data_IF_315051159831
#
_entry.id   IF_315051159831
#
_cell.length_a   1.000
_cell.length_b   1.000
_cell.length_c   1.000
_cell.angle_alpha   90.00
_cell.angle_beta   90.00
_cell.angle_gamma   90.00
#
_symmetry.space_group_name_H-M   'P 1'
#
loop_
_entity.id
_entity.type
_entity.pdbx_description
1 polymer ?
#
# COMPACT_ATOMS: atom_id res chain seq x y z
N UNK A 1 14.33 -11.61 29.97
CA UNK A 1 14.94 -10.68 29.07
C UNK A 1 15.35 -10.85 27.78
N UNK A 2 16.07 -12.07 27.31
CA UNK A 2 16.78 -12.61 26.10
C UNK A 2 15.79 -13.35 25.30
N UNK A 3 14.37 -13.81 25.86
CA UNK A 3 13.42 -14.71 25.33
C UNK A 3 12.26 -13.48 25.06
N UNK A 4 12.07 -12.59 25.67
CA UNK A 4 11.48 -11.24 25.57
C UNK A 4 11.50 -10.49 24.50
N UNK A 5 13.22 -10.37 24.41
CA UNK A 5 13.88 -9.23 23.18
C UNK A 5 13.26 -10.61 22.00
N UNK A 6 13.50 -11.67 21.77
CA UNK A 6 13.43 -13.05 20.70
C UNK A 6 11.91 -12.80 20.49
N UNK A 7 10.89 -12.48 21.34
CA UNK A 7 9.55 -12.91 21.16
C UNK A 7 9.25 -11.12 20.61
N UNK A 8 9.49 -10.11 20.76
CA UNK A 8 9.42 -8.54 20.62
C UNK A 8 9.88 -8.99 18.68
N UNK A 9 11.27 -8.82 18.53
CA UNK A 9 11.41 -9.25 17.03
C UNK A 9 10.55 -9.92 16.40
N UNK A 10 9.92 -11.47 16.94
CA UNK A 10 9.19 -11.89 15.72
C UNK A 10 7.89 -11.44 15.64
N UNK A 11 7.63 -10.63 16.74
CA UNK A 11 6.12 -9.89 16.18
C UNK A 11 6.57 -8.38 15.16
N UNK A 12 7.67 -7.98 15.38
CA UNK A 12 8.35 -7.10 14.71
C UNK A 12 8.29 -7.41 13.13
N UNK A 13 8.73 -8.62 13.23
CA UNK A 13 8.71 -9.01 11.26
C UNK A 13 7.81 -9.24 11.19
N UNK A 14 6.92 -10.18 11.88
CA UNK A 14 5.18 -10.34 11.12
C UNK A 14 4.46 -8.98 11.12
N UNK A 15 4.66 -7.86 11.99
CA UNK A 15 4.13 -6.22 11.71
C UNK A 15 4.34 -6.22 10.10
N UNK A 16 6.23 -5.65 9.67
CA UNK A 16 6.54 -5.63 8.86
C UNK A 16 5.94 -6.02 7.26
N UNK A 17 6.11 -7.65 7.63
CA UNK A 17 5.16 -8.23 6.61
C UNK A 17 4.02 -7.93 6.00
N UNK A 18 2.86 -7.83 7.18
CA UNK A 18 1.68 -7.13 7.15
C UNK A 18 1.80 -5.70 6.82
N UNK A 19 2.59 -5.12 6.59
CA UNK A 19 2.87 -3.52 6.76
C UNK A 19 3.33 -3.50 4.89
N UNK A 20 3.31 -4.92 4.30
CA UNK A 20 3.98 -5.24 3.48
C UNK A 20 3.36 -5.57 2.65
N UNK A 21 1.84 -6.14 2.80
CA UNK A 21 0.48 -6.38 2.04
C UNK A 21 -0.35 -4.95 1.88
N UNK A 22 0.00 -4.06 2.65
CA UNK A 22 -0.74 -2.96 2.61
C UNK A 22 -0.32 -1.82 1.07
N UNK A 23 0.47 -2.29 0.85
CA UNK A 23 1.30 -1.68 -0.42
C UNK A 23 0.43 -2.44 -1.52
N UNK A 24 0.14 -3.76 -1.69
CA UNK A 24 -0.56 -4.44 -2.28
C UNK A 24 -2.17 -4.11 -2.91
N UNK A 25 -2.56 -3.81 -1.82
CA UNK A 25 -3.69 -3.52 -1.16
C UNK A 25 -3.88 -1.85 -1.61
N UNK A 26 -3.13 -0.79 -1.64
CA UNK A 26 -2.69 0.46 -2.55
C UNK A 26 -2.36 -0.07 -4.04
N UNK A 27 -1.72 -0.69 -4.77
CA UNK A 27 -1.96 -0.54 -5.99
C UNK A 27 -2.86 -1.35 -6.75
N UNK A 28 -3.83 -2.13 -5.88
CA UNK A 28 -5.41 -2.53 -6.46
C UNK A 28 -6.45 -1.66 -6.87
N UNK A 29 -6.32 -1.06 -5.20
CA UNK A 29 -7.30 -0.17 -5.16
C UNK A 29 -6.71 0.96 -6.02
N UNK A 30 -5.79 1.71 -6.46
CA UNK A 30 -5.52 2.38 -7.55
C UNK A 30 -5.83 1.92 -9.21
N UNK A 31 -5.65 0.58 -9.04
CA UNK A 31 -5.65 -0.09 -10.33
C UNK A 31 -7.37 0.19 -10.99
N UNK A 32 -8.37 0.20 -9.72
CA UNK A 32 -9.83 0.13 -9.74
C UNK A 32 -9.99 1.59 -9.43
N UNK A 33 -9.85 1.92 -9.26
CA UNK A 33 -10.14 3.49 -8.77
C UNK A 33 -9.72 4.57 -10.70
N UNK A 34 -8.51 4.09 -11.00
CA UNK A 34 -8.36 4.40 -12.28
C UNK A 34 -8.90 4.00 -13.68
N UNK A 35 -9.30 1.99 -13.63
CA UNK A 35 -9.92 1.96 -14.60
C UNK A 35 -11.79 2.38 -14.46
N UNK A 36 -11.83 2.63 -13.40
CA UNK A 36 -13.47 3.24 -12.88
C UNK A 36 -13.87 4.48 -13.41
N UNK A 37 -12.98 5.38 -13.04
CA UNK A 37 -12.59 6.82 -14.09
C UNK A 37 -12.71 6.80 -14.93
N UNK A 38 -11.74 6.07 -16.48
CA UNK A 38 -11.77 5.56 -17.27
C UNK A 38 -12.90 5.32 -18.02
N UNK A 39 -14.07 4.29 -17.25
CA UNK A 39 -15.04 3.96 -18.30
C UNK A 39 -16.06 5.04 -17.68
N UNK A 40 -16.11 5.67 -16.41
CA UNK A 40 -17.15 6.48 -16.02
C UNK A 40 -16.88 7.99 -17.67
N UNK A 41 -15.67 8.06 -18.15
CA UNK A 41 -15.93 9.34 -18.90
C UNK A 41 -16.69 8.72 -20.18
N UNK A 42 -16.83 7.56 -20.47
CA UNK A 42 -17.25 6.77 -21.82
C UNK A 42 -18.27 6.53 -21.70
N UNK A 43 -19.46 6.52 -20.36
CA UNK A 43 -20.60 6.49 -20.45
C UNK A 43 -21.51 7.58 -21.27
N UNK A 44 -20.77 8.93 -20.88
CA UNK A 44 -21.38 9.92 -21.01
C UNK A 44 -21.93 10.13 -22.69
N UNK A 45 -20.60 9.50 -23.48
CA UNK A 45 -20.85 9.46 -24.54
C UNK A 45 -21.27 8.64 -25.39
N UNK A 46 -21.94 7.57 -24.93
CA UNK A 46 -22.78 6.39 -25.16
C UNK A 46 -23.68 6.34 -24.44
N UNK A 47 -24.76 7.27 -23.89
CA UNK A 47 -25.64 8.10 -23.73
C UNK A 47 -25.96 9.07 -24.30
N UNK A 48 -25.13 9.72 -24.96
CA UNK A 48 -25.84 10.64 -26.25
C UNK A 48 -26.92 9.92 -26.88
N UNK A 49 -28.68 10.49 -27.32
CA UNK A 49 -28.69 9.72 -28.13
C UNK A 49 -28.51 9.67 -29.60
N UNK A 50 -27.88 9.01 -30.09
CA UNK A 50 -28.06 8.88 -31.77
C UNK A 50 -29.34 8.56 -32.63
N UNK A 51 -30.13 9.31 -32.79
CA UNK A 51 -31.07 9.32 -33.83
C UNK A 51 -31.68 7.59 -33.89
N UNK A 52 -32.49 7.46 -33.12
CA UNK A 52 -33.69 6.22 -32.81
C UNK A 52 -35.01 7.28 -33.97
N UNK A 53 -34.73 8.42 -34.30
CA UNK A 53 -36.10 8.87 -34.97
C UNK A 53 -35.71 10.38 -35.92
N UNK A 54 -35.08 10.50 -36.71
CA UNK A 54 -35.25 11.98 -37.55
C UNK A 54 -35.17 10.99 -39.02
N UNK A 55 -35.94 11.23 -39.59
CA UNK A 55 -36.57 12.03 -41.05
C UNK A 55 -36.30 13.14 -40.71
N UNK A 56 -35.55 13.77 -41.14
CA UNK A 56 -34.77 14.84 -42.02
C UNK A 56 -33.96 15.28 -41.80
N UNK A 57 -33.70 15.74 -43.71
CA UNK A 57 -31.99 16.33 -43.89
C UNK A 57 -31.99 17.57 -43.05
N UNK A 58 -30.48 17.28 -42.21
CA UNK A 58 -29.54 18.47 -41.85
C UNK A 58 -28.65 17.79 -41.15
N UNK A 59 -27.41 18.31 -41.74
CA UNK A 59 -26.23 18.07 -40.99
C UNK A 59 -25.90 17.24 -39.83
N UNK A 60 -25.92 16.00 -40.04
CA UNK A 60 -25.51 15.42 -38.31
C UNK A 60 -23.93 14.75 -38.62
N UNK A 61 -22.69 15.49 -38.65
CA UNK A 61 -21.46 14.53 -38.40
C UNK A 61 -20.75 14.47 -37.03
N UNK A 62 -21.21 14.93 -36.23
CA UNK A 62 -20.56 14.22 -34.31
C UNK A 62 -20.79 12.74 -34.24
N UNK A 63 -21.98 12.16 -34.74
CA UNK A 63 -22.15 10.84 -34.01
C UNK A 63 -21.23 9.71 -35.19
N UNK A 64 -21.08 10.27 -35.83
CA UNK A 64 -20.12 9.18 -36.78
C UNK A 64 -18.84 8.85 -36.49
N UNK A 65 -18.31 10.40 -35.42
CA UNK A 65 -16.95 10.42 -34.65
C UNK A 65 -16.64 8.96 -33.63
N UNK A 66 -17.76 9.15 -33.03
CA UNK A 66 -17.88 8.33 -31.66
C UNK A 66 -18.10 6.97 -31.70
N UNK A 67 -18.84 6.83 -32.11
CA UNK A 67 -19.25 4.95 -32.68
C UNK A 67 -18.50 4.21 -33.96
N UNK A 68 -18.06 5.62 -34.82
CA UNK A 68 -17.35 4.41 -36.51
C UNK A 68 -17.93 3.77 -36.42
N UNK A 69 -17.24 2.62 -37.11
CA UNK A 69 -17.66 1.20 -37.75
C UNK A 69 -18.98 0.77 -36.98
N UNK A 70 -18.91 0.41 -35.75
CA UNK A 70 -20.03 0.31 -34.97
C UNK A 70 -21.03 0.67 -34.59
N UNK A 71 -21.40 1.76 -35.45
CA UNK A 71 -22.28 2.54 -36.18
C UNK A 71 -23.26 1.69 -36.41
N UNK A 72 -22.82 0.70 -37.94
CA UNK A 72 -23.45 0.11 -38.78
C UNK A 72 -23.58 -1.77 -37.69
N UNK A 73 -23.57 -1.78 -36.99
CA UNK A 73 -24.26 -2.60 -36.06
C UNK A 73 -25.29 -2.65 -35.24
N UNK A 74 -26.32 -3.24 -35.23
CA UNK A 74 -27.22 -3.54 -34.57
C UNK A 74 -26.76 -3.55 -33.36
N UNK A 75 -27.11 -2.75 -31.67
CA UNK A 75 -27.78 -2.91 -30.76
C UNK A 75 -26.22 -2.74 -29.70
N UNK A 76 -25.40 -2.45 -30.67
CA UNK A 76 -24.01 -2.27 -30.11
C UNK A 76 -23.70 -1.60 -29.17
N UNK A 77 -24.40 0.09 -28.91
CA UNK A 77 -24.50 0.92 -28.16
C UNK A 77 -25.34 0.24 -26.65
N UNK A 78 -26.27 -0.55 -26.95
CA UNK A 78 -26.97 -0.96 -26.00
C UNK A 78 -26.05 -2.00 -24.85
N UNK A 79 -25.28 -2.62 -25.48
CA UNK A 79 -24.19 -4.11 -25.57
C UNK A 79 -23.04 -3.13 -24.45
N UNK A 80 -22.28 -2.09 -25.41
CA UNK A 80 -21.25 -0.82 -24.47
C UNK A 80 -21.81 -0.98 -23.30
N UNK A 81 -22.92 0.11 -23.31
CA UNK A 81 -23.74 0.71 -21.91
C UNK A 81 -23.80 -0.62 -21.03
N UNK A 82 -24.55 -1.77 -21.50
CA UNK A 82 -24.54 -2.40 -20.74
C UNK A 82 -23.49 -3.46 -19.88
N UNK A 83 -21.95 -3.49 -20.66
CA UNK A 83 -20.61 -3.98 -20.55
C UNK A 83 -20.14 -2.90 -19.22
N UNK A 84 -20.30 -1.51 -19.71
CA UNK A 84 -19.56 -0.61 -18.62
C UNK A 84 -20.55 0.13 -17.12
N UNK A 85 -21.77 -0.57 -17.64
CA UNK A 85 -22.60 -0.87 -15.94
C UNK A 85 -22.29 -2.07 -15.60
N UNK A 86 -21.95 -3.00 -16.44
CA UNK A 86 -21.12 -4.29 -15.48
C UNK A 86 -19.99 -3.83 -14.61
N UNK A 87 -19.07 -3.25 -15.41
CA UNK A 87 -17.45 -2.80 -14.99
C UNK A 87 -17.81 -1.86 -13.81
N UNK A 88 -18.57 -0.94 -13.50
CA UNK A 88 -18.75 0.24 -12.80
C UNK A 88 -18.97 -0.66 -11.71
N UNK A 89 -20.13 -1.91 -11.80
CA UNK A 89 -20.63 -2.28 -10.52
C UNK A 89 -19.70 -3.77 -9.88
N UNK A 90 -18.93 -4.31 -10.89
CA UNK A 90 -18.53 -4.92 -10.37
C UNK A 90 -16.85 -4.10 -9.57
N UNK A 91 -16.62 -2.82 -10.36
CA UNK A 91 -15.26 -1.86 -9.45
C UNK A 91 -15.90 -1.55 -8.38
N UNK A 92 -16.95 -1.41 -8.00
CA UNK A 92 -17.26 -1.19 -6.93
C UNK A 92 -17.36 -2.54 -5.67
N UNK A 93 -17.46 -3.53 -5.94
CA UNK A 93 -17.21 -4.71 -5.55
C UNK A 93 -16.06 -5.20 -5.07
N UNK A 94 -14.88 -4.96 -6.18
CA UNK A 94 -13.79 -5.08 -5.56
C UNK A 94 -12.83 -3.47 -4.73
N UNK A 95 -13.78 -2.45 -5.19
CA UNK A 95 -13.33 -1.78 -3.67
C UNK A 95 -13.97 -2.20 -2.63
N UNK A 96 -15.23 -2.57 -2.15
CA UNK A 96 -15.35 -3.17 -1.10
C UNK A 96 -14.44 -4.30 -0.69
N UNK A 97 -14.01 -5.27 -1.17
CA UNK A 97 -13.39 -6.13 -1.18
C UNK A 97 -11.81 -5.97 -0.36
N UNK A 98 -11.25 -4.57 -0.95
CA UNK A 98 -10.18 -4.18 -0.75
C UNK A 98 -9.86 -3.64 0.62
N UNK A 99 -11.24 -2.87 1.06
CA UNK A 99 -11.39 -1.90 1.98
C UNK A 99 -11.80 -2.90 3.29
N UNK A 100 -12.35 -4.78 2.91
CA UNK A 100 -12.23 -5.15 3.93
C UNK A 100 -10.95 -5.54 4.42
N UNK A 101 -10.37 -5.89 2.85
CA UNK A 101 -9.01 -6.69 3.46
C UNK A 101 -8.26 -5.43 4.16
N UNK A 102 -8.12 -4.13 4.22
CA UNK A 102 -7.94 -3.51 4.92
C UNK A 102 -8.00 -3.77 6.69
N UNK A 103 -9.27 -3.71 6.44
CA UNK A 103 -9.60 -3.88 8.10
C UNK A 103 -8.78 -5.04 8.78
N UNK A 104 -8.73 -6.05 7.71
CA UNK A 104 -8.35 -7.43 8.65
C UNK A 104 -6.73 -7.31 8.70
N UNK A 105 -5.67 -6.19 7.93
CA UNK A 105 -4.91 -6.20 8.18
C UNK A 105 -5.08 -4.72 9.33
N UNK A 106 -5.67 -4.28 9.56
CA UNK A 106 -5.57 -3.44 10.90
C UNK A 106 -5.84 -4.04 12.24
N UNK A 107 -6.77 -5.53 11.80
CA UNK A 107 -6.86 -6.12 13.01
C UNK A 107 -5.77 -7.20 13.30
N UNK A 108 -4.75 -7.50 12.45
CA UNK A 108 -3.49 -8.03 12.62
C UNK A 108 -2.82 -7.19 13.03
N UNK A 109 -2.81 -6.06 12.79
CA UNK A 109 -1.30 -5.29 13.37
C UNK A 109 -1.65 -4.46 14.23
N UNK A 110 -3.19 -4.37 15.44
CA UNK A 110 -3.60 -4.15 16.40
C UNK A 110 -3.06 -5.28 17.29
N UNK A 111 -3.75 -6.59 16.67
CA UNK A 111 -3.01 -7.78 17.26
C UNK A 111 -1.60 -7.87 18.08
N UNK A 112 -1.02 -7.64 16.92
CA UNK A 112 0.73 -7.85 16.66
C UNK A 112 0.66 -6.69 17.75
N UNK A 113 0.79 -5.39 17.79
CA UNK A 113 0.94 -4.34 18.37
C UNK A 113 0.24 -4.56 20.29
N UNK A 114 -0.61 -4.98 20.61
CA UNK A 114 -0.99 -5.59 22.37
C UNK A 114 -0.18 -6.50 22.50
N UNK A 115 0.04 -7.70 21.85
CA UNK A 115 1.09 -8.69 22.08
C UNK A 115 2.33 -8.26 22.43
N UNK A 116 2.62 -6.95 22.07
CA UNK A 116 4.14 -6.68 21.68
C UNK A 116 3.76 -5.39 23.39
N UNK A 117 3.03 -4.90 23.63
CA UNK A 117 2.53 -4.16 24.79
C UNK A 117 2.59 -5.67 25.72
N UNK A 118 2.01 -6.37 25.92
CA UNK A 118 1.58 -7.46 26.98
C UNK A 118 2.85 -7.98 27.77
N UNK A 119 3.90 -8.35 25.95
CA UNK A 119 5.68 -8.85 26.15
C UNK A 119 6.18 -7.67 27.31
N UNK A 120 6.14 -6.60 26.77
CA UNK A 120 6.83 -5.52 27.59
C UNK A 120 6.52 -5.33 28.95
N UNK A 121 5.18 -5.36 29.34
CA UNK A 121 4.79 -5.40 30.31
C UNK A 121 4.86 -6.79 31.49
N UNK A 122 4.50 -7.70 31.05
CA UNK A 122 4.79 -8.89 31.51
C UNK A 122 6.55 -9.07 31.95
N UNK A 123 7.31 -8.46 31.15
CA UNK A 123 8.83 -8.20 31.15
C UNK A 123 9.46 -7.44 32.09
N UNK A 124 8.45 -6.55 32.71
CA UNK A 124 8.66 -5.05 33.54
C UNK A 124 8.68 -5.74 35.31
N UNK A 125 6.96 -6.23 34.67
CA UNK A 125 6.95 -7.09 36.24
C UNK A 125 7.69 -8.12 36.66
N UNK A 126 8.09 -8.95 35.95
CA UNK A 126 9.22 -10.10 36.73
C UNK A 126 10.56 -9.24 36.68
N UNK A 127 10.86 -8.08 36.33
CA UNK A 127 12.22 -7.02 36.33
C UNK A 127 12.42 -6.88 38.09
N UNK A 128 11.27 -6.29 38.13
CA UNK A 128 11.25 -6.01 39.78
C UNK A 128 11.79 -6.87 40.82
N UNK A 129 11.97 -8.02 40.37
CA UNK A 129 12.60 -8.77 42.06
C UNK A 129 14.36 -9.24 41.15
N UNK A 130 14.66 -7.88 40.59
CA UNK A 130 16.69 -8.42 40.56
C UNK A 130 17.14 -7.17 40.74
N UNK A 131 18.58 -7.54 40.88
CA UNK A 131 19.10 -6.51 41.79
C UNK A 131 20.01 -5.21 40.97
N UNK A 132 19.97 -5.45 39.98
CA UNK A 132 20.88 -4.52 38.96
C UNK A 132 20.04 -3.64 38.11
N UNK A 133 19.54 -2.58 38.35
CA UNK A 133 18.92 -1.74 37.61
C UNK A 133 19.21 -0.92 36.29
N UNK A 134 20.68 -0.71 36.18
CA UNK A 134 21.28 -0.45 35.03
C UNK A 134 21.63 -1.24 34.02
N UNK A 135 21.51 -2.59 34.10
CA UNK A 135 21.31 -3.16 33.06
C UNK A 135 20.04 -4.29 32.60
N UNK A 136 19.32 -3.82 33.80
CA UNK A 136 17.61 -3.86 33.45
C UNK A 136 16.98 -3.17 32.28
N UNK A 137 17.70 -1.83 32.89
CA UNK A 137 17.32 -0.36 31.94
C UNK A 137 17.16 -0.70 30.55
N UNK A 138 19.04 -1.00 30.15
CA UNK A 138 19.81 -1.05 28.59
C UNK A 138 18.34 -2.36 28.38
N UNK A 139 18.56 -3.39 28.93
CA UNK A 139 17.81 -4.75 27.91
C UNK A 139 16.41 -4.01 27.48
N UNK A 140 15.83 -3.44 28.07
CA UNK A 140 14.31 -3.02 27.67
C UNK A 140 14.12 -1.71 26.91
N UNK A 141 15.25 -1.10 26.97
CA UNK A 141 15.21 0.20 26.28
C UNK A 141 14.72 -0.07 24.84
N UNK A 142 15.19 -1.47 24.01
CA UNK A 142 14.56 -1.79 22.69
C UNK A 142 13.37 -2.34 22.54
N UNK A 143 12.60 -3.13 23.22
CA UNK A 143 11.18 -3.32 23.89
C UNK A 143 10.55 -2.36 23.74
N UNK A 144 10.83 -1.29 24.75
CA UNK A 144 9.93 -0.06 24.57
C UNK A 144 9.73 0.85 23.36
N UNK A 145 10.79 0.96 22.84
CA UNK A 145 11.45 1.48 21.47
C UNK A 145 10.46 0.83 20.18
N UNK A 146 10.46 -0.22 20.24
CA UNK A 146 9.89 -0.89 19.32
C UNK A 146 8.38 -0.69 19.28
N UNK A 147 7.78 -0.93 20.66
CA UNK A 147 6.33 -1.01 21.24
C UNK A 147 5.66 0.02 21.05
N UNK A 148 6.51 1.57 21.04
CA UNK A 148 6.44 2.92 20.88
C UNK A 148 6.42 3.27 19.11
N UNK A 149 7.02 2.58 18.25
CA UNK A 149 7.05 2.77 17.15
C UNK A 149 6.14 2.01 16.15
N UNK A 150 5.54 0.71 17.14
CA UNK A 150 4.70 -0.03 16.18
C UNK A 150 3.14 0.13 16.75
N UNK A 151 2.69 1.26 17.72
CA UNK A 151 1.88 1.76 18.11
C UNK A 151 1.79 3.43 17.52
N UNK A 152 2.67 4.08 16.84
CA UNK A 152 2.97 5.06 16.43
C UNK A 152 2.46 4.51 14.74
N UNK A 153 2.61 3.53 14.14
CA UNK A 153 2.87 3.30 12.85
C UNK A 153 1.72 2.50 12.42
N UNK A 154 0.95 2.28 13.42
CA UNK A 154 -0.24 1.56 13.61
C UNK A 154 -1.72 2.98 13.42
N UNK A 155 -1.31 3.72 14.17
CA UNK A 155 -2.43 4.93 14.39
C UNK A 155 -1.95 5.48 13.13
N UNK A 156 -1.07 5.77 12.42
CA UNK A 156 -0.63 5.95 10.67
C UNK A 156 -1.32 5.65 10.01
N UNK A 157 -1.51 3.58 10.33
CA UNK A 157 -2.28 3.22 8.93
C UNK A 157 -3.69 2.99 9.34
N UNK A 158 -3.84 3.26 10.50
CA UNK A 158 -5.34 3.48 11.17
C UNK A 158 -6.03 5.01 10.23
N UNK A 159 -5.57 6.14 10.27
CA UNK A 159 -5.85 6.92 9.96
C UNK A 159 -5.77 7.43 8.75
N UNK A 160 -4.88 6.10 7.69
CA UNK A 160 -4.82 6.45 6.26
C UNK A 160 -6.27 4.95 6.03
N UNK A 161 -6.31 4.23 6.62
CA UNK A 161 -7.35 3.39 6.06
C UNK A 161 -8.75 4.35 6.17
N UNK A 162 -8.81 5.47 7.08
CA UNK A 162 -10.18 5.78 7.60
C UNK A 162 -10.21 7.05 6.20
N UNK A 163 -9.56 7.65 6.00
CA UNK A 163 -9.26 8.18 4.89
C UNK A 163 -9.68 7.79 3.24
N UNK A 164 -9.11 6.62 3.31
CA UNK A 164 -9.78 5.82 1.96
C UNK A 164 -10.67 5.56 1.98
N UNK A 165 -11.25 4.87 3.42
CA UNK A 165 -12.68 4.56 3.45
C UNK A 165 -13.64 5.74 2.98
N UNK A 166 -13.15 7.35 3.72
CA UNK A 166 -14.58 8.38 3.83
C UNK A 166 -14.14 8.86 1.78
N UNK A 167 -12.90 8.56 1.31
CA UNK A 167 -12.55 8.61 0.02
C UNK A 167 -13.49 8.02 -1.23
N UNK A 168 -13.74 6.87 -0.77
CA UNK A 168 -14.56 5.84 -1.71
C UNK A 168 -16.14 5.84 -0.96
N UNK A 169 -16.79 6.38 -0.04
CA UNK A 169 -17.92 6.14 0.72
C UNK A 169 -19.33 6.59 -0.14
N UNK A 170 -18.88 7.77 -0.68
CA UNK A 170 -19.98 8.36 -1.60
C UNK A 170 -19.66 8.33 -3.33
N UNK A 171 -19.27 7.43 -3.85
CA UNK A 171 -18.69 7.38 -5.32
C UNK A 171 -19.50 7.44 -5.96
N UNK A 172 -20.46 8.57 -6.88
CA UNK A 172 -20.87 8.28 -7.88
C UNK A 172 -20.40 8.28 -9.17
N UNK A 173 -20.81 7.47 -9.72
CA UNK A 173 -19.99 6.89 -11.32
C UNK A 173 -20.51 8.09 -12.35
N UNK A 174 -21.55 9.31 -11.76
CA UNK A 174 -21.88 10.16 -12.93
C UNK A 174 -20.64 10.92 -13.17
N UNK A 175 -19.94 11.48 -11.59
CA UNK A 175 -19.12 12.40 -11.71
C UNK A 175 -17.57 11.90 -11.79
N UNK A 176 -17.54 12.27 -13.16
CA UNK A 176 -16.05 11.64 -13.91
C UNK A 176 -14.61 12.53 -13.10
N UNK A 177 -14.98 13.74 -12.95
CA UNK A 177 -14.28 14.30 -12.69
C UNK A 177 -13.80 14.70 -10.71
N UNK A 178 -14.54 14.00 -9.89
CA UNK A 178 -14.42 13.27 -8.61
C UNK A 178 -13.99 12.17 -8.78
N UNK A 179 -14.10 11.39 -9.89
CA UNK A 179 -13.54 10.44 -10.02
C UNK A 179 -12.20 10.15 -10.19
N UNK A 180 -11.33 11.20 -10.92
CA UNK A 180 -9.90 11.35 -11.38
C UNK A 180 -9.20 11.57 -10.20
N UNK A 181 -10.06 13.05 -9.42
CA UNK A 181 -9.48 13.64 -8.02
C UNK A 181 -9.15 12.17 -7.23
N UNK A 182 -10.05 11.54 -6.70
CA UNK A 182 -10.64 10.23 -5.96
C UNK A 182 -9.07 9.32 -6.47
N UNK A 183 -8.94 9.06 -7.69
CA UNK A 183 -8.10 8.22 -8.03
C UNK A 183 -6.34 8.34 -7.99
N UNK A 184 -6.47 10.06 -8.06
CA UNK A 184 -4.97 10.29 -7.68
C UNK A 184 -4.58 10.83 -6.18
N UNK A 185 -5.77 10.81 -5.44
CA UNK A 185 -5.99 11.18 -3.84
C UNK A 185 -5.76 9.40 -3.19
N UNK A 186 -5.78 8.90 -3.88
CA UNK A 186 -6.07 7.18 -3.17
C UNK A 186 -4.08 7.00 -2.44
N UNK A 187 -3.28 7.28 -3.38
CA UNK A 187 -2.00 6.98 -3.00
C UNK A 187 -1.68 7.24 -1.61
N UNK A 188 -0.98 6.41 -1.07
CA UNK A 188 -0.29 6.97 0.22
C UNK A 188 0.81 7.71 0.08
N UNK A 189 1.54 7.68 -0.50
CA UNK A 189 2.77 8.27 -0.86
C UNK A 189 2.20 9.68 -1.47
N UNK A 190 1.20 10.05 -1.73
CA UNK A 190 0.77 11.61 -2.14
C UNK A 190 0.72 12.62 -0.86
N UNK A 191 0.78 14.05 -1.24
CA UNK A 191 0.49 15.07 0.26
C UNK A 191 -0.29 14.88 1.32
N UNK A 192 -1.37 14.51 0.60
CA UNK A 192 -3.24 13.77 1.44
C UNK A 192 -2.61 12.39 2.24
N UNK A 193 -1.81 11.76 2.50
CA UNK A 193 -1.51 10.81 2.93
C UNK A 193 -1.53 10.92 4.61
N UNK A 194 -2.06 10.15 5.05
CA UNK A 194 -1.69 9.89 6.95
C UNK A 194 -0.21 9.12 6.90
N UNK A 195 0.66 8.72 6.26
CA UNK A 195 1.50 7.78 5.93
C UNK A 195 2.87 8.67 6.38
N UNK A 196 3.71 8.89 6.96
CA UNK A 196 4.98 9.81 7.02
C UNK A 196 5.79 8.28 6.52
N UNK A 197 6.07 8.05 5.27
CA UNK A 197 7.08 6.95 4.44
C UNK A 197 7.96 6.47 4.96
N UNK A 198 8.98 7.91 5.26
CA UNK A 198 10.51 7.84 5.60
C UNK A 198 10.87 7.26 7.12
N UNK A 199 9.57 7.72 7.71
CA UNK A 199 9.97 6.75 8.99
C UNK A 199 9.33 5.77 8.92
N UNK A 200 8.41 5.08 8.14
CA UNK A 200 7.93 3.39 7.87
C UNK A 200 8.90 2.86 7.84
N UNK A 201 9.50 3.47 6.42
CA UNK A 201 10.90 3.03 5.42
C UNK A 201 12.14 2.45 6.48
N UNK A 202 12.76 3.70 7.40
CA UNK A 202 13.94 3.86 7.88
C UNK A 202 13.92 2.93 8.98
N UNK A 203 12.61 2.90 9.82
CA UNK A 203 12.04 1.42 10.62
C UNK A 203 13.25 1.86 11.94
N UNK A 204 12.84 0.69 12.76
CA UNK A 204 13.95 0.93 14.01
C UNK A 204 15.04 0.75 13.84
N UNK A 205 15.80 0.85 14.24
CA UNK A 205 17.07 0.06 14.22
C UNK A 205 17.28 -0.86 15.09
N UNK A 206 17.04 -1.97 14.70
CA UNK A 206 17.45 -3.21 15.25
C UNK A 206 18.37 -3.41 16.12
N UNK A 207 18.67 -4.06 17.44
CA UNK A 207 20.20 -4.28 18.00
C UNK A 207 20.87 -5.02 17.22
N UNK A 208 21.97 -4.74 16.88
CA UNK A 208 22.88 -5.51 15.97
C UNK A 208 23.43 -6.60 17.58
N UNK A 209 23.04 -7.45 16.96
CA UNK A 209 23.83 -8.89 17.61
C UNK A 209 25.25 -9.15 17.23
N UNK A 210 26.10 -9.10 18.46
CA UNK A 210 27.85 -8.74 18.31
C UNK A 210 28.02 -10.07 17.78
N UNK A 211 27.91 -10.49 16.33
CA UNK A 211 28.28 -11.59 15.84
C UNK A 211 30.11 -11.27 16.33
N UNK A 212 30.74 -11.85 17.42
CA UNK A 212 31.86 -12.16 17.61
C UNK A 212 32.83 -11.98 16.90
N UNK A 213 33.16 -10.65 16.01
CA UNK A 213 34.09 -10.69 15.24
C UNK A 213 35.52 -10.49 16.35
N UNK A 214 36.11 -11.55 16.27
CA UNK A 214 37.37 -11.86 16.69
C UNK A 214 38.64 -11.13 16.06
N UNK A 215 38.87 -10.19 16.59
CA UNK A 215 39.97 -9.04 16.41
C UNK A 215 41.33 -9.98 16.07
N UNK A 216 41.25 -10.04 14.34
CA UNK A 216 42.33 -10.11 13.83
C UNK A 216 43.38 -8.71 13.67
N UNK A 217 44.15 -8.73 14.92
CA UNK A 217 44.90 -6.86 14.42
C UNK A 217 46.13 -8.20 13.84
N UNK A 218 46.24 -7.09 12.51
CA UNK A 218 47.49 -7.46 12.16
C UNK A 218 47.89 -6.03 11.24
N UNK A 219 48.61 -5.06 11.31
CA UNK A 219 49.09 -3.67 10.89
C UNK A 219 50.28 -4.83 10.21
N UNK A 220 50.59 -4.20 8.85
CA UNK A 220 51.45 -4.37 8.17
C UNK A 220 51.75 -3.77 6.71
N UNK A 221 52.27 -2.81 6.67
CA UNK A 221 52.60 -1.98 6.17
C UNK A 221 52.99 -2.30 4.79
N UNK A 222 52.99 -2.54 3.40
CA UNK A 222 53.66 -1.45 2.09
C UNK A 222 53.08 -2.25 0.73
N UNK A 223 52.85 -1.50 -0.06
CA UNK A 223 53.32 -1.13 -1.23
C UNK A 223 52.92 -2.33 -2.51
N UNK A 224 51.73 -2.10 -3.55
CA UNK A 224 51.70 -1.72 -4.62
C UNK A 224 51.80 -2.84 -5.97
N UNK A 225 51.01 -2.57 -6.60
CA UNK A 225 51.07 -2.42 -7.88
C UNK A 225 49.74 -3.03 -8.95
N UNK A 226 49.16 -1.68 -9.49
CA UNK A 226 48.22 -2.04 -10.30
C UNK A 226 48.56 -3.25 -11.18
N UNK A 227 47.52 -3.89 -12.31
CA UNK A 227 47.55 -4.75 -13.06
C UNK A 227 46.04 -5.05 -13.66
N UNK A 228 45.73 -3.95 -15.13
CA UNK A 228 44.36 -4.37 -15.61
C UNK A 228 44.54 -5.11 -16.78
N UNK A 229 43.58 -6.27 -17.13
CA UNK A 229 43.51 -6.95 -18.13
C UNK A 229 42.47 -8.15 -18.14
N UNK A 230 41.51 -6.76 -19.13
CA UNK A 230 41.21 -7.11 -20.27
C UNK A 230 39.91 -8.37 -20.90
N UNK A 231 38.90 -8.07 -21.20
CA UNK A 231 37.98 -8.73 -21.72
C UNK A 231 38.57 -9.77 -22.56
N UNK A 232 38.02 -11.18 -23.16
CA UNK A 232 38.10 -11.56 -24.18
C UNK A 232 36.54 -12.95 -24.08
N UNK A 233 35.77 -12.55 -25.25
CA UNK A 233 34.63 -12.94 -25.44
C UNK A 233 35.21 -14.31 -26.63
N UNK A 234 34.23 -15.28 -26.40
CA UNK A 234 34.44 -16.45 -27.13
C UNK A 234 33.21 -16.92 -27.46
N UNK A 235 32.57 -16.65 -28.72
CA UNK A 235 31.35 -18.23 -29.18
C UNK A 235 32.11 -19.09 -29.94
N UNK A 236 31.64 -20.33 -29.57
CA UNK A 236 31.70 -21.15 -30.75
C UNK A 236 30.48 -22.08 -30.49
#
# INVERSE_FOLDING_TARGET
MATTLKKCLKLHKLFVAELARSTRLESEGSQVLSSLANVSQRVPTLLQPGSANTNDDDDGDDNLEVMGVLNYSANTQELLLQKHFLALEKSRGFLADILRDYQELLRHLRSFTSECVTLVDDAFIDSEGAVSVENEMAAMSFPLQLQEWMETVLAMIEHEVLRKTRLVADLEYSDTGRLSIVSKQWTSKGAMSNIDNDYVQTGLQLPQTKSSAVPQSSDDTSKGKSKKKKKSKAKK
#
